data_IF_182956009279
#
_entry.id   IF_182956009279
#
_cell.length_a   1.000
_cell.length_b   1.000
_cell.length_c   1.000
_cell.angle_alpha   90.00
_cell.angle_beta   90.00
_cell.angle_gamma   90.00
#
_symmetry.space_group_name_H-M   'P 1'
#
loop_
_entity.id
_entity.type
_entity.pdbx_description
1 polymer ?
#
# COMPACT_ATOMS: atom_id res chain seq x y z
N UNK A 1 106.62 43.57 44.30
CA UNK A 1 107.08 43.35 42.51
C UNK A 1 106.12 41.83 42.65
N UNK A 2 104.93 41.48 41.93
CA UNK A 2 104.85 40.32 41.70
C UNK A 2 104.27 40.13 40.53
N UNK A 3 105.31 39.41 39.82
CA UNK A 3 105.14 38.84 38.51
C UNK A 3 103.82 37.30 38.85
N UNK A 4 102.65 37.59 37.63
CA UNK A 4 101.70 36.57 37.67
C UNK A 4 102.35 36.31 36.16
N UNK A 5 102.86 34.65 36.97
CA UNK A 5 103.21 34.13 35.74
C UNK A 5 102.10 33.41 34.74
N UNK A 6 101.70 33.78 33.56
CA UNK A 6 100.90 33.55 32.69
C UNK A 6 100.53 32.27 32.48
N UNK A 7 99.50 31.40 33.20
CA UNK A 7 99.16 30.11 33.08
C UNK A 7 98.98 29.71 31.38
N UNK A 8 99.21 29.07 30.46
CA UNK A 8 98.95 28.61 29.63
C UNK A 8 97.84 27.72 29.37
N UNK A 9 96.66 28.10 28.72
CA UNK A 9 95.21 27.16 28.91
C UNK A 9 96.15 26.05 27.41
N UNK A 10 95.54 24.84 27.47
CA UNK A 10 95.80 23.70 26.52
C UNK A 10 94.56 24.00 25.75
N UNK A 11 95.23 24.26 24.32
CA UNK A 11 94.08 24.40 23.40
C UNK A 11 93.37 23.24 23.40
N UNK A 12 92.37 23.87 23.05
CA UNK A 12 90.77 22.56 22.83
C UNK A 12 90.96 21.95 21.55
N UNK A 13 90.95 20.76 21.56
CA UNK A 13 90.82 19.38 20.80
C UNK A 13 89.43 19.54 20.02
N UNK A 14 89.32 20.21 18.34
CA UNK A 14 88.45 19.56 17.85
C UNK A 14 87.73 18.28 17.86
N UNK A 15 86.38 18.35 18.21
CA UNK A 15 85.54 17.23 18.61
C UNK A 15 85.81 16.67 16.93
N UNK A 16 86.42 15.75 16.95
CA UNK A 16 85.90 15.36 15.16
C UNK A 16 84.67 14.54 15.15
N UNK A 17 83.52 15.34 14.23
CA UNK A 17 81.84 15.05 13.91
C UNK A 17 81.78 13.10 13.29
N UNK A 18 82.59 12.44 13.47
CA UNK A 18 82.93 11.45 13.14
C UNK A 18 82.52 10.35 14.16
N UNK A 19 81.87 10.55 15.10
CA UNK A 19 80.40 9.55 15.46
C UNK A 19 78.86 10.28 14.77
N UNK A 20 79.15 10.48 13.23
CA UNK A 20 78.20 10.09 12.35
C UNK A 20 77.03 9.20 12.54
N UNK A 21 75.94 9.58 13.45
CA UNK A 21 74.99 8.49 13.22
C UNK A 21 74.94 7.82 11.60
N UNK A 22 75.56 6.70 11.69
CA UNK A 22 75.53 6.06 10.52
C UNK A 22 74.54 4.85 10.08
N UNK A 23 73.37 5.24 9.60
CA UNK A 23 72.02 4.64 9.73
C UNK A 23 72.43 2.88 9.30
N UNK A 24 72.14 2.01 10.17
CA UNK A 24 72.88 0.51 10.02
C UNK A 24 71.47 0.63 8.91
N UNK A 25 71.78 -1.20 7.90
CA UNK A 25 70.98 -1.26 6.83
C UNK A 25 69.59 -1.94 7.61
N UNK A 26 69.66 -2.26 9.15
CA UNK A 26 68.65 -2.80 9.91
C UNK A 26 67.96 -2.16 10.28
N UNK A 27 68.75 -0.68 10.31
CA UNK A 27 67.72 0.35 11.08
C UNK A 27 66.91 1.28 9.67
N UNK A 28 67.44 1.11 8.97
CA UNK A 28 66.22 0.72 7.32
C UNK A 28 65.07 0.24 7.46
N UNK A 29 65.30 -0.69 7.48
CA UNK A 29 64.65 -2.43 6.71
C UNK A 29 63.46 -2.14 8.28
N UNK A 30 63.68 -1.92 9.43
CA UNK A 30 63.53 -1.76 10.41
C UNK A 30 61.92 -0.58 10.49
N UNK A 31 62.88 0.82 10.54
CA UNK A 31 61.94 1.83 10.00
C UNK A 31 61.09 1.67 8.88
N UNK A 32 61.25 1.11 7.89
CA UNK A 32 60.62 0.57 6.81
C UNK A 32 59.36 -0.08 7.10
N UNK A 33 59.50 -1.46 8.10
CA UNK A 33 58.64 -2.50 8.29
C UNK A 33 57.60 -1.66 9.24
N UNK A 34 58.11 -0.53 10.16
CA UNK A 34 57.32 0.36 11.06
C UNK A 34 56.49 1.07 10.31
N UNK A 35 56.84 1.36 9.38
CA UNK A 35 56.10 2.57 8.53
C UNK A 35 54.76 1.68 7.53
N UNK A 36 55.71 0.49 6.87
CA UNK A 36 54.72 -0.03 6.00
C UNK A 36 53.44 -0.79 7.02
N UNK A 37 53.62 -1.35 8.72
CA UNK A 37 52.59 -1.86 9.11
C UNK A 37 52.08 -0.85 9.86
N UNK A 38 52.52 0.84 10.26
CA UNK A 38 51.44 2.05 10.39
C UNK A 38 50.23 2.37 9.41
N UNK A 39 50.63 2.11 7.80
CA UNK A 39 50.20 2.79 6.60
C UNK A 39 48.86 1.52 6.82
N UNK A 40 49.33 0.49 6.85
CA UNK A 40 48.25 -0.44 6.81
C UNK A 40 47.31 -0.43 7.98
N UNK A 41 47.61 -0.48 9.03
CA UNK A 41 46.54 0.19 10.23
C UNK A 41 46.39 1.37 10.18
N UNK A 42 46.60 2.27 9.45
CA UNK A 42 45.42 3.56 9.50
C UNK A 42 44.53 3.06 8.07
N UNK A 43 45.19 2.60 7.03
CA UNK A 43 44.07 2.14 6.07
C UNK A 43 43.04 1.17 6.26
N UNK A 44 43.04 0.18 7.32
CA UNK A 44 41.94 -0.85 7.89
C UNK A 44 41.35 0.17 9.12
N UNK A 45 42.27 1.19 9.70
CA UNK A 45 40.83 2.13 10.59
C UNK A 45 40.37 3.05 9.75
N UNK A 46 40.85 3.44 8.29
CA UNK A 46 39.81 4.13 8.04
C UNK A 46 38.35 3.60 6.74
N UNK A 47 38.90 2.19 6.37
CA UNK A 47 38.01 1.20 6.37
C UNK A 47 36.87 1.31 7.11
N UNK A 48 37.47 0.74 8.96
CA UNK A 48 36.39 0.45 9.68
C UNK A 48 36.41 1.75 9.56
N UNK A 49 35.75 3.17 10.55
CA UNK A 49 35.24 4.43 10.14
C UNK A 49 34.16 4.48 9.12
N UNK A 50 34.55 4.21 7.95
CA UNK A 50 33.86 4.49 6.83
C UNK A 50 32.60 3.39 6.60
N UNK A 51 32.94 2.04 7.37
CA UNK A 51 31.99 1.22 7.75
C UNK A 51 31.19 1.10 8.87
N UNK A 52 31.57 1.96 10.04
CA UNK A 52 31.09 2.29 10.85
C UNK A 52 29.82 3.52 10.54
N UNK A 53 30.54 3.99 9.44
CA UNK A 53 29.92 5.34 9.35
C UNK A 53 28.05 4.50 8.73
N UNK A 54 28.49 3.02 7.50
CA UNK A 54 27.31 2.47 7.28
C UNK A 54 26.65 2.38 8.02
N UNK A 55 26.64 1.76 9.10
CA UNK A 55 25.94 1.55 9.95
C UNK A 55 24.67 2.19 10.15
N UNK A 56 23.71 1.90 9.77
CA UNK A 56 22.37 3.21 9.98
C UNK A 56 21.73 1.80 10.74
N UNK A 57 21.83 2.45 12.10
CA UNK A 57 20.80 1.92 13.82
C UNK A 57 19.35 2.24 13.33
N UNK A 58 18.48 1.69 11.86
CA UNK A 58 17.33 1.59 12.05
C UNK A 58 16.96 1.69 13.31
N UNK A 59 16.57 2.55 14.23
CA UNK A 59 15.47 2.53 15.56
C UNK A 59 14.23 2.35 15.12
N UNK A 60 13.61 0.95 14.98
CA UNK A 60 12.30 0.29 14.41
C UNK A 60 11.57 1.01 15.50
N UNK A 61 10.75 2.10 15.97
CA UNK A 61 10.08 2.15 17.02
C UNK A 61 9.14 1.52 17.00
N UNK A 62 8.69 0.90 17.97
CA UNK A 62 7.75 -0.36 18.47
C UNK A 62 6.72 -0.05 18.27
N UNK A 63 6.17 0.06 16.78
CA UNK A 63 5.07 0.29 16.32
C UNK A 63 4.54 -0.90 17.34
N UNK A 64 3.13 -0.31 18.39
CA UNK A 64 2.01 -1.33 18.66
C UNK A 64 1.33 -2.06 18.06
N UNK A 65 1.55 -3.20 18.03
CA UNK A 65 1.10 -4.14 17.38
C UNK A 65 -0.76 -3.84 17.49
N UNK A 66 -1.42 -3.00 17.86
CA UNK A 66 -2.26 -3.09 17.82
C UNK A 66 -3.65 -4.20 18.18
N UNK A 67 -3.30 -5.24 18.31
CA UNK A 67 -4.59 -6.46 18.49
C UNK A 67 -6.01 -6.23 18.44
N UNK A 68 -6.45 -5.16 17.17
CA UNK A 68 -7.95 -5.49 17.38
C UNK A 68 -8.98 -6.68 17.94
N UNK A 69 -9.49 -7.16 18.35
CA UNK A 69 -10.31 -8.23 18.25
C UNK A 69 -11.66 -7.51 17.30
N UNK A 70 -11.83 -9.48 16.03
CA UNK A 70 -12.75 -8.73 15.11
C UNK A 70 -14.08 -8.25 15.80
N UNK A 71 -14.28 -7.24 15.24
CA UNK A 71 -15.39 -6.75 16.01
C UNK A 71 -16.23 -7.72 14.99
N UNK A 72 -17.32 -8.44 16.44
CA UNK A 72 -18.14 -9.44 15.50
C UNK A 72 -19.35 -8.39 14.65
N UNK A 73 -19.44 -9.24 13.37
CA UNK A 73 -20.45 -8.50 12.39
C UNK A 73 -21.62 -7.94 13.12
N UNK A 74 -21.04 -6.76 13.11
CA UNK A 74 -22.61 -5.45 13.19
C UNK A 74 -23.85 -6.05 12.89
N UNK A 75 -24.71 -5.46 13.82
CA UNK A 75 -26.37 -6.18 13.01
C UNK A 75 -26.37 -5.59 12.11
N UNK A 76 -26.91 -6.22 11.37
CA UNK A 76 -27.50 -5.65 9.99
C UNK A 76 -27.83 -3.92 9.83
N UNK A 77 -27.97 -2.98 8.81
CA UNK A 77 -28.69 -2.16 9.21
C UNK A 77 -29.83 -2.25 8.24
N UNK A 78 -30.88 -2.20 9.44
CA UNK A 78 -32.40 -2.51 8.86
C UNK A 78 -32.27 -1.71 7.21
N UNK A 79 -32.34 -3.04 6.65
CA UNK A 79 -32.79 -2.37 5.10
C UNK A 79 -34.01 -1.06 5.32
N UNK A 80 -34.02 -0.28 4.17
CA UNK A 80 -35.24 0.91 3.89
C UNK A 80 -35.34 -0.07 3.37
N UNK A 81 -36.90 -0.27 4.00
CA UNK A 81 -38.03 -0.35 3.00
C UNK A 81 -37.74 0.64 2.01
N UNK A 82 -37.82 0.42 0.85
CA UNK A 82 -38.38 0.85 -0.27
C UNK A 82 -39.32 -0.46 -0.53
N UNK A 83 -40.48 0.56 -0.07
CA UNK A 83 -41.71 0.32 -0.56
C UNK A 83 -41.99 0.20 -1.87
N UNK A 84 -40.82 -0.33 -2.89
CA UNK A 84 -41.53 -1.01 -4.19
C UNK A 84 -42.95 -1.13 -4.26
N UNK A 85 -43.87 -0.35 -4.06
CA UNK A 85 -45.35 -0.24 -4.70
C UNK A 85 -45.35 -1.35 -6.13
N UNK A 86 -45.69 -2.25 -6.08
CA UNK A 86 -45.28 -3.40 -7.09
C UNK A 86 -46.03 -1.99 -8.02
N UNK A 87 -46.11 -1.65 -9.14
CA UNK A 87 -47.44 -1.34 -10.24
C UNK A 87 -48.02 -1.92 -10.09
N UNK A 88 -49.35 -0.76 -9.33
CA UNK A 88 -50.94 -1.04 -9.30
C UNK A 88 -51.24 -1.71 -11.03
N UNK A 89 -52.06 -2.55 -10.80
CA UNK A 89 -53.24 -3.05 -11.80
C UNK A 89 -54.12 -2.30 -12.71
N UNK A 90 -53.49 -1.05 -12.65
CA UNK A 90 -54.05 -0.48 -13.07
C UNK A 90 -53.40 0.33 -14.82
N UNK A 91 -52.25 -0.08 -14.82
CA UNK A 91 -51.66 -0.13 -15.99
C UNK A 91 -51.85 -1.53 -16.56
N UNK A 92 -52.46 -2.19 -17.02
CA UNK A 92 -52.88 -3.41 -17.78
C UNK A 92 -53.84 -2.75 -18.94
N UNK A 93 -53.39 -1.96 -20.19
CA UNK A 93 -54.07 -1.97 -21.53
C UNK A 93 -55.12 -3.24 -21.75
N UNK A 94 -56.42 -2.71 -21.66
CA UNK A 94 -57.26 -3.47 -21.95
C UNK A 94 -57.22 -4.27 -23.43
N UNK A 95 -56.88 -5.43 -23.57
CA UNK A 95 -56.56 -6.62 -24.28
C UNK A 95 -58.12 -6.72 -24.96
N UNK A 96 -58.34 -6.28 -26.01
CA UNK A 96 -60.02 -6.65 -26.42
C UNK A 96 -60.23 -8.09 -26.98
N UNK A 97 -60.70 -9.02 -26.41
CA UNK A 97 -60.57 -10.40 -27.22
C UNK A 97 -61.19 -10.48 -28.02
N UNK A 98 -60.83 -11.66 -29.20
CA UNK A 98 -61.61 -11.73 -30.45
C UNK A 98 -62.25 -12.86 -29.75
N UNK A 99 -63.52 -12.88 -30.24
CA UNK A 99 -64.33 -13.91 -30.27
C UNK A 99 -64.06 -15.61 -30.52
N UNK A 100 -64.16 -16.28 -29.45
CA UNK A 100 -64.10 -17.62 -29.29
C UNK A 100 -64.85 -18.59 -30.34
N UNK A 101 -64.61 -18.84 -31.65
CA UNK A 101 -65.53 -19.67 -32.37
C UNK A 101 -64.41 -20.50 -33.34
N UNK A 102 -62.76 -20.16 -33.49
CA UNK A 102 -61.93 -20.80 -33.81
C UNK A 102 -60.85 -21.77 -33.31
N UNK A 103 -60.60 -21.08 -31.84
CA UNK A 103 -59.26 -21.82 -31.17
C UNK A 103 -59.13 -22.96 -31.07
N UNK A 104 -60.82 -23.89 -31.37
CA UNK A 104 -61.03 -25.15 -30.48
C UNK A 104 -60.54 -26.28 -31.49
N UNK A 105 -59.61 -26.16 -32.33
CA UNK A 105 -59.49 -27.21 -33.38
C UNK A 105 -57.52 -27.13 -33.68
N UNK A 106 -57.05 -25.65 -32.38
CA UNK A 106 -55.73 -26.12 -32.22
C UNK A 106 -55.38 -26.27 -30.82
N UNK A 107 -56.14 -26.75 -29.93
CA UNK A 107 -55.75 -27.08 -28.46
C UNK A 107 -55.38 -28.79 -28.11
N UNK A 108 -55.87 -29.51 -29.24
CA UNK A 108 -55.79 -30.92 -29.71
C UNK A 108 -54.51 -31.49 -29.80
N UNK A 109 -53.84 -30.83 -30.30
CA UNK A 109 -52.86 -31.31 -30.68
C UNK A 109 -51.26 -30.92 -29.16
N UNK A 110 -51.87 -30.17 -28.12
CA UNK A 110 -50.61 -29.70 -27.63
C UNK A 110 -51.22 -30.46 -26.23
N UNK A 111 -52.25 -31.26 -25.99
CA UNK A 111 -52.51 -32.28 -24.96
C UNK A 111 -52.18 -33.54 -24.84
N UNK A 112 -50.74 -33.89 -25.37
CA UNK A 112 -49.83 -34.92 -25.82
C UNK A 112 -48.89 -34.66 -25.16
N UNK A 113 -47.90 -33.53 -25.56
CA UNK A 113 -46.97 -33.50 -25.00
C UNK A 113 -47.13 -32.79 -23.40
N UNK A 114 -47.67 -32.05 -22.55
CA UNK A 114 -47.66 -31.72 -21.59
C UNK A 114 -48.52 -32.80 -20.50
N UNK A 115 -48.66 -33.88 -20.82
CA UNK A 115 -48.67 -35.17 -19.20
C UNK A 115 -47.50 -35.16 -18.55
N UNK A 116 -46.64 -34.63 -18.92
CA UNK A 116 -45.39 -35.15 -18.17
C UNK A 116 -44.89 -34.36 -17.16
N UNK A 117 -45.00 -32.53 -17.15
CA UNK A 117 -44.78 -31.90 -16.29
C UNK A 117 -45.12 -31.50 -15.50
N UNK A 118 -46.08 -31.56 -15.33
CA UNK A 118 -47.39 -30.90 -14.27
C UNK A 118 -47.79 -31.65 -13.04
N UNK A 119 -47.12 -32.91 -12.26
CA UNK A 119 -46.85 -33.17 -11.13
C UNK A 119 -45.65 -33.05 -10.44
N UNK A 120 -45.11 -31.77 -10.44
CA UNK A 120 -44.15 -31.54 -9.68
C UNK A 120 -44.77 -29.82 -9.17
N UNK A 121 -45.75 -29.08 -9.55
CA UNK A 121 -46.04 -27.55 -9.16
C UNK A 121 -47.27 -27.71 -8.26
N UNK A 122 -47.42 -29.23 -7.21
CA UNK A 122 -49.04 -28.90 -6.36
C UNK A 122 -48.04 -30.01 -5.34
N UNK A 123 -47.01 -28.88 -4.52
CA UNK A 123 -46.87 -29.51 -2.68
C UNK A 123 -47.04 -27.54 -2.49
N UNK A 124 -48.23 -27.58 -1.00
CA UNK A 124 -48.36 -25.80 -0.73
C UNK A 124 -47.19 -25.60 -0.40
N UNK A 125 -46.73 -24.38 -0.60
CA UNK A 125 -46.14 -23.28 0.02
C UNK A 125 -47.26 -22.30 0.70
N UNK A 126 -47.70 -22.70 1.97
CA UNK A 126 -48.32 -21.58 2.75
C UNK A 126 -47.66 -20.32 2.73
N UNK A 127 -48.12 -19.23 3.15
CA UNK A 127 -47.36 -18.19 2.79
C UNK A 127 -46.87 -18.04 4.74
N UNK A 128 -45.71 -17.90 4.75
CA UNK A 128 -44.85 -17.37 5.76
C UNK A 128 -43.48 -16.76 5.45
N UNK A 129 -43.25 -15.96 3.81
CA UNK A 129 -41.98 -15.86 3.90
C UNK A 129 -41.91 -14.11 4.50
N UNK A 130 -41.92 -13.48 5.53
CA UNK A 130 -40.75 -12.58 5.62
C UNK A 130 -39.58 -12.68 5.75
N UNK A 131 -38.80 -12.83 4.01
CA UNK A 131 -37.46 -12.73 4.63
C UNK A 131 -37.10 -11.38 4.56
N UNK A 132 -36.80 -10.98 5.91
CA UNK A 132 -36.23 -9.85 5.97
C UNK A 132 -34.91 -10.12 5.22
N UNK A 133 -34.96 -9.45 3.90
CA UNK A 133 -33.88 -9.46 2.94
C UNK A 133 -33.05 -8.66 3.76
N UNK A 134 -31.80 -9.17 4.44
CA UNK A 134 -30.67 -8.04 4.53
C UNK A 134 -30.29 -8.16 3.10
N UNK A 135 -30.11 -6.56 2.87
CA UNK A 135 -29.44 -6.31 1.60
C UNK A 135 -28.30 -6.85 1.50
N UNK A 136 -27.67 -6.28 0.20
CA UNK A 136 -26.04 -7.48 0.26
C UNK A 136 -25.58 -5.98 0.39
N UNK A 137 -24.42 -7.02 1.25
CA UNK A 137 -23.08 -6.62 2.48
C UNK A 137 -22.24 -5.61 1.53
N UNK A 138 -22.28 -5.48 0.45
CA UNK A 138 -21.35 -4.12 -0.53
C UNK A 138 -21.66 -3.05 -0.16
N UNK A 139 -20.91 -2.58 0.46
CA UNK A 139 -20.33 -0.97 0.86
C UNK A 139 -21.00 -0.75 -1.04
N UNK A 140 -21.94 0.40 -1.51
CA UNK A 140 -21.52 0.65 -3.14
C UNK A 140 -20.15 0.87 -3.59
N UNK A 141 -19.68 0.00 -4.38
CA UNK A 141 -18.19 0.06 -4.73
C UNK A 141 -16.93 -0.79 -4.01
N UNK A 142 -17.23 -1.60 -2.83
CA UNK A 142 -16.55 -2.22 -2.05
C UNK A 142 -16.12 -3.68 -3.00
N UNK A 143 -14.76 -3.79 -3.22
CA UNK A 143 -14.35 -5.04 -3.45
C UNK A 143 -14.31 -6.16 -2.33
N UNK A 144 -15.40 -7.06 -2.62
CA UNK A 144 -16.30 -8.38 -1.76
C UNK A 144 -15.07 -8.76 -1.14
N UNK A 145 -15.27 -8.96 -0.23
CA UNK A 145 -14.60 -9.94 1.55
C UNK A 145 -15.37 -9.15 2.47
N UNK A 146 -15.83 -10.01 3.41
CA UNK A 146 -17.00 -9.97 3.65
C UNK A 146 -16.96 -9.24 5.38
N UNK A 147 -17.81 -8.69 5.65
CA UNK A 147 -18.54 -8.23 7.09
C UNK A 147 -17.63 -7.42 8.27
N UNK A 148 -16.48 -7.13 7.88
CA UNK A 148 -15.74 -6.30 8.80
C UNK A 148 -15.69 -5.01 8.36
N UNK A 149 -15.52 -3.34 8.92
CA UNK A 149 -15.60 -2.64 8.32
C UNK A 149 -13.71 -2.43 8.77
N UNK A 150 -13.59 -2.76 7.58
CA UNK A 150 -11.90 -3.20 7.18
C UNK A 150 -11.20 -1.88 7.35
N UNK A 151 -10.13 -1.97 7.77
CA UNK A 151 -9.57 -0.11 8.04
C UNK A 151 -9.03 0.18 6.89
N UNK A 152 -8.49 -0.05 6.08
CA UNK A 152 -8.63 -0.14 4.59
C UNK A 152 -10.32 0.91 4.09
N UNK A 153 -11.14 0.48 4.06
CA UNK A 153 -11.83 0.90 3.71
C UNK A 153 -12.24 2.65 4.23
N UNK A 154 -11.92 2.73 5.43
CA UNK A 154 -11.98 4.10 5.96
C UNK A 154 -10.58 4.99 5.02
N UNK A 155 -10.03 5.29 4.29
CA UNK A 155 -8.49 5.58 3.99
C UNK A 155 -9.25 6.51 2.73
N UNK A 156 -8.74 7.49 2.68
CA UNK A 156 -9.06 7.97 1.39
C UNK A 156 -7.10 8.96 1.23
N UNK A 157 -6.31 8.00 0.18
CA UNK A 157 -5.69 8.51 -0.53
C UNK A 157 -5.31 9.65 -1.77
N UNK A 158 -5.06 10.75 -1.59
CA UNK A 158 -5.05 11.74 -2.32
C UNK A 158 -3.63 11.84 -2.89
N UNK A 159 -3.43 11.79 -4.41
CA UNK A 159 -2.06 11.52 -4.79
C UNK A 159 -2.42 12.76 -5.61
N UNK A 160 -1.62 13.85 -5.41
CA UNK A 160 -1.73 15.21 -6.26
C UNK A 160 -0.31 14.94 -7.50
N UNK A 161 -0.58 15.02 -8.56
CA UNK A 161 0.58 15.14 -8.99
C UNK A 161 0.60 16.06 -10.24
N UNK A 162 1.98 16.55 -11.29
CA UNK A 162 1.69 17.69 -12.21
C UNK A 162 1.62 16.78 -13.67
N UNK A 163 1.69 15.21 -13.52
CA UNK A 163 1.55 15.01 -14.96
C UNK A 163 1.32 13.34 -14.58
N UNK A 164 1.09 12.60 -15.39
CA UNK A 164 1.28 11.16 -15.24
C UNK A 164 2.49 10.27 -15.21
N UNK A 165 3.67 10.91 -15.64
CA UNK A 165 5.51 10.90 -15.38
C UNK A 165 5.67 11.12 -13.84
N UNK A 166 5.26 11.81 -13.27
CA UNK A 166 5.30 12.21 -11.64
C UNK A 166 4.31 11.64 -11.02
N UNK A 167 3.45 11.27 -11.60
CA UNK A 167 1.91 10.24 -10.84
C UNK A 167 2.87 8.87 -10.62
N UNK A 168 3.65 8.24 -11.56
CA UNK A 168 4.21 7.15 -11.48
C UNK A 168 5.45 7.20 -10.79
N UNK A 169 6.18 7.63 -10.73
CA UNK A 169 7.28 8.37 -10.05
C UNK A 169 7.18 8.27 -8.37
N UNK A 170 5.83 8.50 -8.24
CA UNK A 170 5.14 8.84 -6.57
C UNK A 170 4.77 7.01 -6.52
N UNK A 171 4.08 6.67 -7.26
CA UNK A 171 3.76 5.68 -7.10
C UNK A 171 5.05 4.46 -6.81
N UNK A 172 6.01 4.94 -7.86
CA UNK A 172 7.33 3.50 -7.63
C UNK A 172 8.06 3.66 -6.64
N UNK A 173 8.22 5.33 -5.85
CA UNK A 173 8.85 5.50 -4.88
C UNK A 173 7.98 4.89 -3.44
N UNK A 174 7.23 4.43 -3.31
CA UNK A 174 6.56 3.58 -2.41
C UNK A 174 6.16 2.26 -2.95
N UNK A 175 6.31 1.80 -4.38
CA UNK A 175 6.34 0.33 -4.50
C UNK A 175 4.92 0.34 -4.30
N UNK A 176 4.22 1.36 -4.82
CA UNK A 176 3.09 0.98 -5.07
C UNK A 176 2.75 0.32 -6.72
N UNK A 177 2.32 -0.89 -6.44
CA UNK A 177 1.87 -1.23 -7.58
C UNK A 177 0.39 -0.99 -8.34
N UNK A 178 0.25 -0.91 -9.83
CA UNK A 178 -1.06 -1.31 -10.03
C UNK A 178 -1.51 -2.54 -10.09
N UNK A 179 -2.38 -3.03 -9.85
CA UNK A 179 -3.61 -4.34 -9.68
C UNK A 179 -5.07 -3.88 -10.54
N UNK A 180 -5.15 -5.07 -11.85
CA UNK A 180 -6.93 -4.67 -12.20
C UNK A 180 -7.29 -6.24 -12.33
N UNK A 181 -8.29 -6.15 -11.92
CA UNK A 181 -9.06 -7.36 -11.58
C UNK A 181 -10.99 -6.99 -12.29
N UNK A 182 -11.56 -8.46 -12.52
CA UNK A 182 -12.93 -7.95 -12.50
C UNK A 182 -13.48 -8.56 -14.27
N UNK A 183 -13.99 -7.77 -14.85
CA UNK A 183 -14.76 -8.17 -15.71
C UNK A 183 -14.74 -9.49 -16.35
N UNK A 184 -14.93 -10.80 -15.91
CA UNK A 184 -15.06 -11.87 -15.76
C UNK A 184 -13.66 -12.73 -16.30
N UNK A 185 -12.57 -11.97 -15.81
CA UNK A 185 -11.55 -12.51 -15.62
C UNK A 185 -11.11 -12.95 -14.15
N UNK A 186 -10.50 -14.11 -14.28
CA UNK A 186 -10.38 -14.64 -12.91
C UNK A 186 -9.03 -14.48 -12.32
N UNK A 187 -8.00 -13.59 -12.79
CA UNK A 187 -6.69 -13.53 -12.44
C UNK A 187 -6.68 -11.88 -12.37
N UNK A 188 -5.56 -11.87 -10.86
CA UNK A 188 -5.04 -10.61 -10.70
C UNK A 188 -3.94 -9.62 -11.75
N UNK A 189 -3.87 -9.13 -12.24
CA UNK A 189 -3.25 -8.68 -13.01
C UNK A 189 -2.52 -7.35 -12.32
N UNK A 190 -0.96 -7.49 -12.29
CA UNK A 190 -0.15 -6.34 -11.60
C UNK A 190 0.59 -5.68 -12.42
N UNK A 191 1.09 -4.19 -12.68
CA UNK A 191 2.09 -3.40 -13.22
C UNK A 191 2.77 -3.04 -11.90
N UNK A 192 4.31 -3.26 -11.94
CA UNK A 192 5.23 -2.68 -10.85
C UNK A 192 6.22 -1.98 -12.22
N UNK A 193 6.72 -0.73 -11.37
CA UNK A 193 7.76 -0.07 -11.98
C UNK A 193 7.06 0.94 -13.30
N UNK A 194 6.15 1.58 -12.55
CA UNK A 194 5.06 2.24 -13.56
C UNK A 194 5.94 3.72 -14.46
N UNK A 195 7.03 4.33 -13.63
CA UNK A 195 7.58 5.31 -14.08
C UNK A 195 8.50 4.87 -15.55
N UNK A 196 9.25 3.55 -16.07
CA UNK A 196 9.55 3.07 -16.75
C UNK A 196 9.02 3.00 -18.30
N UNK A 197 9.47 2.80 -19.16
CA UNK A 197 9.26 2.99 -20.53
C UNK A 197 8.48 2.14 -20.96
N UNK A 198 8.51 0.62 -20.28
CA UNK A 198 7.97 -0.44 -20.46
C UNK A 198 7.88 -1.05 -19.03
N UNK A 199 6.62 -0.78 -18.12
CA UNK A 199 6.34 -1.24 -16.74
C UNK A 199 6.04 -2.85 -16.65
N UNK A 200 6.71 -3.72 -15.88
CA UNK A 200 6.72 -4.95 -15.42
C UNK A 200 5.23 -5.44 -15.50
N UNK A 201 4.40 -6.15 -16.18
CA UNK A 201 3.57 -6.96 -16.18
C UNK A 201 3.53 -8.41 -15.56
N UNK A 202 2.48 -8.60 -14.58
CA UNK A 202 2.37 -10.35 -14.13
C UNK A 202 1.34 -10.68 -13.62
N UNK A 203 0.84 -11.48 -13.87
CA UNK A 203 -0.50 -12.06 -13.36
C UNK A 203 -0.81 -12.82 -12.20
N UNK A 204 -1.24 -13.01 -11.47
CA UNK A 204 -1.53 -14.48 -9.92
C UNK A 204 -3.17 -14.85 -9.90
N UNK A 205 -3.35 -15.97 -10.27
CA UNK A 205 -4.66 -16.39 -9.32
C UNK A 205 -5.43 -16.66 -8.41
N UNK A 206 -4.78 -16.00 -8.05
CA UNK A 206 -4.80 -15.59 -6.02
C UNK A 206 -4.92 -14.42 -5.43
N UNK A 207 -5.74 -13.51 -5.26
CA UNK A 207 -5.58 -12.42 -4.86
C UNK A 207 -4.01 -12.10 -3.21
N UNK A 208 -3.37 -11.18 -3.75
CA UNK A 208 -2.34 -10.98 -3.08
C UNK A 208 -2.75 -10.58 -1.53
N UNK A 209 -2.19 -10.65 -0.54
CA UNK A 209 -2.17 -10.08 0.89
C UNK A 209 -2.22 -8.85 0.92
N UNK A 210 -1.79 -8.40 -0.15
CA UNK A 210 -1.53 -6.58 0.03
C UNK A 210 -2.85 -5.89 -0.02
N UNK A 211 -3.28 -4.82 0.63
CA UNK A 211 -4.33 -3.79 0.89
C UNK A 211 -4.49 -3.21 -0.67
N UNK A 212 -5.29 -3.60 -1.16
CA UNK A 212 -6.22 -3.21 -2.52
C UNK A 212 -6.85 -1.66 -2.34
N UNK A 213 -6.46 -0.64 -2.98
CA UNK A 213 -7.12 0.92 -2.54
C UNK A 213 -7.45 1.22 -3.72
N UNK A 214 -8.69 2.01 -4.04
CA UNK A 214 -9.66 2.13 -5.39
C UNK A 214 -8.72 4.16 -5.22
N UNK A 215 -8.25 4.53 -6.35
CA UNK A 215 -8.06 6.00 -6.06
C UNK A 215 -8.80 6.84 -6.30
N UNK A 216 -8.68 7.90 -5.11
CA UNK A 216 -9.50 8.56 -4.87
C UNK A 216 -10.09 9.99 -5.69
N UNK A 217 -9.23 10.55 -6.43
CA UNK A 217 -9.18 11.68 -7.21
C UNK A 217 -9.52 11.33 -9.19
N UNK A 218 -10.63 11.84 -9.89
CA UNK A 218 -10.38 11.44 -10.75
C UNK A 218 -9.14 11.01 -11.74
N UNK A 219 -8.75 12.50 -12.01
CA UNK A 219 -7.02 11.92 -12.61
C UNK A 219 -6.20 11.20 -12.00
N UNK A 220 -6.45 10.82 -10.70
CA UNK A 220 -5.83 9.75 -9.94
C UNK A 220 -6.30 8.26 -10.58
N UNK A 221 -7.41 8.36 -11.03
CA UNK A 221 -8.33 7.25 -11.49
C UNK A 221 -7.74 7.08 -12.69
N UNK A 222 -7.67 7.67 -14.01
CA UNK A 222 -7.78 7.98 -15.45
C UNK A 222 -6.33 7.74 -15.15
N UNK A 223 -4.67 8.57 -14.35
CA UNK A 223 -3.95 8.16 -15.13
C UNK A 223 -3.56 6.58 -14.53
N UNK A 224 -4.00 5.97 -13.41
CA UNK A 224 -3.88 4.69 -12.92
C UNK A 224 -3.94 4.07 -14.17
N UNK A 225 -5.46 3.56 -14.73
CA UNK A 225 -5.80 3.50 -16.21
C UNK A 225 -4.93 3.29 -17.11
N UNK A 226 -4.26 4.46 -17.74
CA UNK A 226 -3.24 4.47 -18.59
C UNK A 226 -2.31 4.35 -18.31
N UNK A 227 -1.55 3.91 -16.63
CA UNK A 227 -0.36 3.48 -16.65
C UNK A 227 -0.75 1.61 -16.96
N UNK A 228 -1.46 1.00 -16.38
CA UNK A 228 -1.77 -0.47 -16.20
C UNK A 228 -2.04 -0.39 -17.80
N UNK A 229 -2.56 -0.07 -18.67
CA UNK A 229 -2.83 0.12 -20.25
C UNK A 229 -1.45 0.25 -20.47
N UNK A 230 -0.50 1.20 -20.28
CA UNK A 230 1.12 0.97 -20.72
C UNK A 230 2.27 -0.02 -20.41
N UNK A 231 1.40 -0.86 -19.31
CA UNK A 231 2.23 -1.97 -18.75
C UNK A 231 1.69 -3.63 -19.92
N UNK A 232 0.46 -2.88 -20.82
CA UNK A 232 -0.32 -4.07 -21.88
C UNK A 232 -1.00 -4.85 -21.08
N UNK A 233 -1.68 -4.68 -19.76
CA UNK A 233 -3.24 -4.72 -19.10
C UNK A 233 -4.51 -4.66 -19.71
N UNK A 234 -4.95 -5.22 -19.56
CA UNK A 234 -6.74 -4.95 -20.09
C UNK A 234 -7.28 -4.19 -19.34
N UNK A 235 -7.63 -3.55 -19.41
CA UNK A 235 -8.58 -2.41 -18.14
C UNK A 235 -10.18 -2.37 -18.67
N UNK A 236 -10.48 -2.65 -19.70
CA UNK A 236 -11.71 -2.71 -20.38
C UNK A 236 -12.29 -3.41 -19.90
N UNK A 237 -13.50 -2.54 -19.05
CA UNK A 237 -14.62 -3.62 -18.28
C UNK A 237 -13.75 -4.36 -16.97
N UNK A 238 -12.48 -3.78 -16.77
CA UNK A 238 -12.21 -4.04 -14.99
C UNK A 238 -11.62 -3.22 -14.76
N UNK A 239 -11.95 -3.19 -13.09
CA UNK A 239 -10.81 -2.03 -11.97
C UNK A 239 -9.74 -2.20 -11.49
N UNK A 240 -9.22 -1.20 -12.38
CA UNK A 240 -7.52 -0.53 -12.20
C UNK A 240 -7.21 -0.04 -10.87
N UNK A 241 -7.05 -0.59 -9.68
CA UNK A 241 -6.70 -0.38 -8.42
C UNK A 241 -5.45 -0.04 -8.13
N UNK A 242 -5.21 0.08 -6.98
CA UNK A 242 -3.56 0.37 -6.51
C UNK A 242 -3.22 -0.71 -5.43
N UNK A 243 -2.70 -1.33 -5.52
CA UNK A 243 -2.01 -2.75 -4.70
C UNK A 243 -0.79 -2.06 -3.15
N UNK A 244 -1.52 -1.53 -2.40
CA UNK A 244 -0.47 -0.91 -1.54
C UNK A 244 0.84 -1.89 -0.81
N UNK A 245 1.66 -1.98 -0.90
CA UNK A 245 2.95 -3.05 0.05
C UNK A 245 2.26 -3.03 1.78
N UNK A 246 2.62 -4.29 2.24
CA UNK A 246 2.21 -4.45 3.65
C UNK A 246 3.02 -3.32 4.62
N UNK A 247 4.28 -3.21 4.29
CA UNK A 247 5.26 -2.24 5.05
C UNK A 247 4.53 -0.66 4.52
N UNK A 248 3.72 -0.33 3.40
CA UNK A 248 3.57 0.71 3.73
C UNK A 248 2.33 0.99 4.10
N UNK A 249 1.76 -0.03 4.28
CA UNK A 249 0.33 0.03 4.36
C UNK A 249 0.40 0.14 6.54
N UNK A 250 1.30 -0.41 6.76
CA UNK A 250 1.81 -0.10 8.41
C UNK A 250 2.13 0.80 8.76
N UNK A 251 2.93 1.78 8.11
CA UNK A 251 3.38 3.11 8.05
C UNK A 251 2.02 4.07 7.87
N UNK A 252 1.50 3.76 7.29
CA UNK A 252 0.03 4.59 7.22
C UNK A 252 -1.04 4.79 8.46
N UNK A 253 -1.22 3.72 9.08
CA UNK A 253 -1.62 2.91 10.42
C UNK A 253 -0.64 3.79 11.35
N UNK A 254 0.45 3.38 11.40
CA UNK A 254 0.89 4.13 12.22
C UNK A 254 0.76 6.02 12.43
N UNK A 255 0.53 6.08 11.57
CA UNK A 255 0.26 7.72 10.99
C UNK A 255 -0.89 8.00 11.44
N UNK A 256 -2.10 7.35 11.13
CA UNK A 256 -3.59 7.32 11.22
C UNK A 256 -3.88 7.77 12.96
N UNK A 257 -2.81 6.54 13.78
CA UNK A 257 -2.72 6.11 15.43
C UNK A 257 -2.19 7.65 15.75
N UNK A 258 -0.88 7.78 14.96
CA UNK A 258 -0.50 9.04 15.92
C UNK A 258 -1.39 10.35 15.85
N UNK A 259 -1.65 10.60 14.53
CA UNK A 259 -2.93 11.92 14.53
C UNK A 259 -4.48 12.02 15.33
N UNK A 260 -4.33 10.22 15.60
CA UNK A 260 -6.13 10.64 16.45
C UNK A 260 -5.48 10.24 18.10
N UNK A 261 -4.28 9.80 18.51
CA UNK A 261 -3.90 10.27 19.68
C UNK A 261 -3.10 11.86 19.69
N UNK A 262 -2.77 12.23 19.03
CA UNK A 262 -2.72 13.69 18.95
C UNK A 262 -4.27 14.20 19.44
N UNK A 263 -5.34 13.60 18.44
CA UNK A 263 -6.40 14.94 18.99
C UNK A 263 -7.26 13.83 20.16
N UNK A 264 -6.22 12.86 20.89
CA UNK A 264 -6.94 12.52 21.92
C UNK A 264 -8.44 11.10 21.64
N UNK A 265 -7.97 11.27 20.76
CA UNK A 265 -9.26 10.23 20.15
C UNK A 265 -8.43 8.81 19.78
N UNK A 266 -9.75 7.40 20.22
CA UNK A 266 -9.62 6.36 19.97
C UNK A 266 -9.25 6.19 18.56
N UNK A 267 -8.91 4.77 18.00
CA UNK A 267 -8.64 4.64 16.51
C UNK A 267 -10.52 4.34 16.31
N UNK A 268 -11.30 3.29 17.39
CA UNK A 268 -12.61 2.83 16.90
C UNK A 268 -13.21 4.27 16.90
N UNK A 269 -12.94 5.27 17.13
CA UNK A 269 -14.02 6.82 16.78
C UNK A 269 -13.10 7.60 15.60
N UNK A 270 -12.22 6.51 14.71
CA UNK A 270 -12.19 7.29 13.59
C UNK A 270 -12.82 6.46 12.34
N UNK A 271 -13.83 7.52 11.36
CA UNK A 271 -14.52 7.26 10.61
C UNK A 271 -14.28 7.30 9.02
N UNK A 272 -12.91 8.37 8.49
CA UNK A 272 -12.14 8.30 7.71
C UNK A 272 -11.00 8.86 7.88
N UNK A 273 -10.03 8.75 7.60
CA UNK A 273 -8.81 9.51 7.55
C UNK A 273 -8.55 9.86 6.00
N UNK A 274 -7.56 10.62 5.43
CA UNK A 274 -7.02 11.84 4.38
C UNK A 274 -5.65 11.86 4.49
N UNK A 275 -5.02 10.81 3.87
CA UNK A 275 -3.77 11.17 3.26
C UNK A 275 -3.51 12.02 1.97
N UNK A 276 -2.21 12.42 2.21
CA UNK A 276 -1.91 13.35 1.31
C UNK A 276 0.02 13.21 1.15
N UNK A 277 -0.42 12.89 -0.45
CA UNK A 277 1.24 12.94 -0.52
C UNK A 277 2.15 14.14 -0.49
N UNK A 278 3.58 14.65 0.24
CA UNK A 278 4.23 15.97 -0.14
C UNK A 278 5.82 15.30 -0.49
N UNK A 279 5.94 16.06 -1.08
CA UNK A 279 7.60 15.96 -1.59
C UNK A 279 8.11 16.76 -0.24
N UNK A 280 9.22 15.99 -0.04
CA UNK A 280 10.30 16.69 0.81
C UNK A 280 11.59 16.22 0.49
N UNK A 281 12.64 17.40 0.08
CA UNK A 281 13.76 17.15 -0.13
C UNK A 281 14.15 16.38 -1.45
N UNK A 282 13.24 15.69 -2.15
CA UNK A 282 13.53 14.70 -2.91
C UNK A 282 13.26 13.09 -2.90
N UNK A 283 12.39 12.91 -1.60
CA UNK A 283 11.80 12.23 -1.77
C UNK A 283 9.90 12.24 -1.63
N UNK A 284 9.56 11.25 -1.42
CA UNK A 284 7.83 11.95 -1.59
C UNK A 284 7.55 10.94 0.39
N UNK A 285 6.54 11.49 0.94
CA UNK A 285 5.89 11.45 2.58
C UNK A 285 4.53 11.48 2.58
N UNK A 286 3.80 10.65 2.70
CA UNK A 286 2.61 10.72 3.16
C UNK A 286 2.32 11.63 4.92
N UNK A 287 1.52 12.37 4.55
CA UNK A 287 0.94 13.05 5.94
C UNK A 287 -0.79 12.92 5.93
N UNK A 288 -1.02 13.17 7.16
CA UNK A 288 -2.57 13.12 7.81
C UNK A 288 -2.85 14.50 7.46
N UNK A 289 -3.63 14.88 6.50
CA UNK A 289 -4.26 16.06 6.02
C UNK A 289 -5.42 16.34 6.74
N UNK A 290 -6.90 15.56 7.03
CA UNK A 290 -7.84 14.99 7.67
C UNK A 290 -8.29 13.89 8.36
N UNK A 291 -8.84 13.85 9.80
CA UNK A 291 -9.25 12.98 9.76
C UNK A 291 -11.05 13.47 10.47
N UNK A 292 -11.44 12.30 10.32
CA UNK A 292 -13.72 12.49 10.85
C UNK A 292 -13.54 11.42 11.81
N UNK A 293 -14.19 12.00 12.74
CA UNK A 293 -14.57 11.28 13.79
C UNK A 293 -15.72 10.64 13.72
N UNK A 294 -16.09 9.38 14.27
CA UNK A 294 -17.60 9.22 14.10
C UNK A 294 -18.52 9.86 15.62
N UNK A 295 -19.23 10.96 15.06
CA UNK A 295 -20.17 11.65 15.77
C UNK A 295 -20.67 10.83 16.78
N UNK A 296 -20.60 10.92 18.23
CA UNK A 296 -20.91 10.02 19.48
C UNK A 296 -22.49 10.55 19.10
N UNK A 297 -23.26 8.70 18.97
CA UNK A 297 -24.99 9.23 19.04
C UNK A 297 -25.14 9.20 20.24
N UNK A 298 -25.72 10.55 19.99
CA UNK A 298 -26.31 10.78 21.45
C UNK A 298 -27.39 10.07 22.09
N UNK A 299 -27.08 9.45 23.01
CA UNK A 299 -28.40 8.83 23.67
C UNK A 299 -29.08 9.32 24.22
#
# INVERSE_FOLDING_TARGET
MSTVESLQLPTSRPVQFEYMIKINDYDRVTSFLIALNMLMGLAVAMLLLMWLSTIDIQRIAPIPVVMVPPKPPGDNPKGYEEDVEAPGLEEVQDFTEPRIEETFLAVTDLVTATSGALVALNTGATSSSNGSGMGDKRSPGGTGGGGGEDYSDRWRVNITARNIGSFARILDSFSIECVVFGGGVKTFDYAKNLSDTAPMAYSREKADSRGVYDPTDSNARLWTRELCEKAGIPVQGRFPTHAYPIVLNQKLTALEYASATAAGKQMDEVRRTTFEVRGAGGSFEFYVTKQEYKVAARR
#
